data_IF_167743874427
#
_entry.id   IF_167743874427
#
_cell.length_a   1.000
_cell.length_b   1.000
_cell.length_c   1.000
_cell.angle_alpha   90.00
_cell.angle_beta   90.00
_cell.angle_gamma   90.00
#
_symmetry.space_group_name_H-M   'P 1'
#
loop_
_entity.id
_entity.type
_entity.pdbx_description
1 polymer ?
#
# COMPACT_ATOMS: atom_id res chain seq x y z
N UNK A 1 -5.52 -5.10 1.99
CA UNK A 1 -4.35 -3.95 1.34
C UNK A 1 -5.17 -2.81 2.02
N UNK A 2 -4.10 -2.28 2.55
CA UNK A 2 -4.21 -1.34 3.23
C UNK A 2 -3.60 -0.05 3.20
N UNK A 3 -4.23 1.12 3.13
CA UNK A 3 -3.74 2.54 2.71
C UNK A 3 -2.94 3.40 3.40
N UNK A 4 -1.75 4.37 2.87
CA UNK A 4 -1.23 5.25 4.10
C UNK A 4 -1.86 6.05 4.74
N UNK A 5 -3.45 6.45 4.39
CA UNK A 5 -3.99 6.80 5.38
C UNK A 5 -4.74 6.05 6.49
N UNK A 6 -4.84 4.59 6.15
CA UNK A 6 -5.33 3.68 7.17
C UNK A 6 -4.33 3.42 7.92
N UNK A 7 -2.94 3.28 7.73
CA UNK A 7 -1.86 3.04 8.74
C UNK A 7 -1.71 4.22 9.33
N UNK A 8 -1.77 5.60 9.09
CA UNK A 8 -1.55 6.81 9.69
C UNK A 8 -2.75 7.17 10.75
N UNK A 9 -4.21 6.47 10.75
CA UNK A 9 -5.29 6.26 11.57
C UNK A 9 -4.63 5.70 12.34
N UNK A 10 -4.41 4.24 12.41
CA UNK A 10 -4.00 3.74 13.15
C UNK A 10 -3.13 3.63 13.95
N UNK A 11 -2.23 4.13 13.81
CA UNK A 11 -0.71 4.82 14.19
C UNK A 11 -0.75 6.31 15.27
N UNK A 12 -1.91 6.72 14.93
CA UNK A 12 -2.24 7.83 15.43
C UNK A 12 -0.90 9.58 14.90
N UNK A 13 -1.21 8.98 13.76
CA UNK A 13 -0.35 10.13 12.82
C UNK A 13 -0.85 11.07 11.92
N UNK A 14 -0.66 12.23 11.76
CA UNK A 14 -0.87 13.30 11.85
C UNK A 14 -0.92 13.17 9.79
N UNK A 15 -0.26 12.75 9.14
CA UNK A 15 -0.42 12.49 7.93
C UNK A 15 0.07 11.05 7.25
N UNK A 16 -0.59 11.04 6.68
CA UNK A 16 -0.03 9.39 5.17
C UNK A 16 1.16 9.80 4.89
N UNK A 17 1.47 11.15 4.63
CA UNK A 17 3.16 11.13 4.25
C UNK A 17 3.74 11.10 4.95
N UNK A 18 3.77 10.89 6.23
CA UNK A 18 4.68 10.86 7.20
C UNK A 18 4.61 9.16 7.07
N UNK A 19 3.78 8.41 6.92
CA UNK A 19 4.12 7.40 6.94
C UNK A 19 4.75 6.40 5.57
N UNK A 20 4.46 7.42 4.22
CA UNK A 20 5.34 6.84 3.38
C UNK A 20 6.93 7.40 3.30
N UNK A 21 6.89 8.35 3.80
CA UNK A 21 8.35 8.68 4.43
C UNK A 21 8.88 7.46 5.18
N UNK A 22 8.60 7.29 5.90
CA UNK A 22 8.81 6.03 6.84
C UNK A 22 8.96 4.99 6.16
N UNK A 23 7.98 4.65 5.69
CA UNK A 23 8.15 3.03 4.45
C UNK A 23 9.50 3.46 3.52
N UNK A 24 9.74 4.38 2.86
CA UNK A 24 10.82 5.29 2.45
C UNK A 24 12.41 4.89 2.91
N UNK A 25 12.17 4.92 4.14
CA UNK A 25 13.58 5.07 4.58
C UNK A 25 13.75 3.74 5.84
N UNK A 26 12.84 3.10 5.98
CA UNK A 26 12.96 1.47 7.03
C UNK A 26 11.50 0.82 6.76
N UNK A 27 11.91 -0.18 6.24
CA UNK A 27 10.44 -0.92 5.41
C UNK A 27 11.33 -2.28 4.85
N UNK A 28 12.25 -2.80 5.24
CA UNK A 28 13.36 -3.79 4.05
C UNK A 28 12.19 -5.53 4.57
N UNK A 29 12.46 -5.31 6.31
CA UNK A 29 11.13 -6.74 6.64
C UNK A 29 9.87 -6.34 6.47
N UNK A 30 9.46 -5.38 6.21
CA UNK A 30 7.92 -5.11 6.58
C UNK A 30 7.10 -5.57 5.25
N UNK A 31 5.92 -6.20 5.29
CA UNK A 31 5.18 -6.40 3.69
C UNK A 31 4.76 -4.89 3.36
N UNK A 32 5.42 -3.89 2.93
CA UNK A 32 5.60 -2.57 2.28
C UNK A 32 4.75 -2.57 1.02
N UNK A 33 4.54 -3.67 -0.04
CA UNK A 33 3.78 -3.85 -0.80
C UNK A 33 1.98 -3.81 -0.75
N UNK A 34 2.01 -4.67 0.62
CA UNK A 34 0.77 -4.57 0.85
C UNK A 34 -0.08 -3.05 1.48
N UNK A 35 0.73 -1.82 1.54
CA UNK A 35 0.60 -0.65 1.84
C UNK A 35 0.77 0.28 0.72
N UNK A 36 0.07 0.95 0.30
CA UNK A 36 -0.51 1.56 -1.06
C UNK A 36 -1.27 2.88 -1.05
N UNK A 37 -1.30 3.53 -2.16
CA UNK A 37 -1.88 5.39 -1.91
C UNK A 37 -3.53 5.28 -2.17
N UNK A 38 -4.03 5.79 -1.66
CA UNK A 38 -5.83 5.79 -1.49
C UNK A 38 -6.50 5.47 -3.39
N UNK A 39 -5.55 6.04 -3.75
CA UNK A 39 -5.76 5.81 -5.81
C UNK A 39 -5.65 4.83 -6.16
N UNK A 40 -4.85 3.72 -5.36
CA UNK A 40 -4.62 2.40 -5.72
C UNK A 40 -3.32 2.31 -7.01
N UNK A 41 -3.17 3.65 -7.11
CA UNK A 41 -1.75 3.63 -8.14
C UNK A 41 -0.65 3.45 -7.48
N UNK A 42 0.32 2.30 -7.29
CA UNK A 42 2.07 2.26 -6.84
C UNK A 42 2.59 3.58 -7.52
N UNK A 43 3.49 3.95 -6.60
CA UNK A 43 4.45 4.87 -7.36
C UNK A 43 5.10 4.04 -8.76
N UNK A 44 5.39 5.45 -9.38
CA UNK A 44 5.91 4.62 -10.76
C UNK A 44 7.56 3.88 -10.75
N UNK A 45 8.50 3.84 -9.54
CA UNK A 45 9.57 3.26 -9.40
C UNK A 45 9.23 2.06 -9.06
N UNK A 46 8.05 1.86 -7.52
CA UNK A 46 7.52 1.21 -7.44
C UNK A 46 6.69 -0.01 -8.19
N UNK A 47 6.12 0.37 -8.98
CA UNK A 47 4.85 -0.30 -9.49
C UNK A 47 5.23 -1.68 -10.28
N UNK A 48 5.99 -2.03 -10.64
CA UNK A 48 6.39 -2.93 -11.03
C UNK A 48 6.23 -4.37 -10.02
N UNK A 49 7.62 -4.00 -9.35
CA UNK A 49 7.94 -5.06 -8.01
C UNK A 49 6.50 -4.67 -7.32
N UNK A 50 5.94 -4.01 -6.81
CA UNK A 50 4.80 -4.08 -5.68
C UNK A 50 3.40 -4.68 -6.58
N UNK A 51 3.06 -4.78 -7.99
CA UNK A 51 2.09 -5.82 -8.76
C UNK A 51 2.42 -6.84 -8.80
N UNK A 52 3.64 -6.94 -9.38
CA UNK A 52 3.90 -8.47 -9.02
C UNK A 52 3.99 -9.54 -7.64
N UNK A 53 3.99 -8.89 -6.59
CA UNK A 53 4.16 -8.99 -5.40
C UNK A 53 2.51 -9.62 -5.22
N UNK A 54 1.40 -8.57 -5.03
CA UNK A 54 -0.17 -8.60 -4.99
C UNK A 54 -0.67 -9.30 -5.84
N UNK A 55 -0.08 -9.67 -7.17
CA UNK A 55 -0.44 -10.31 -8.31
C UNK A 55 -0.34 -12.08 -7.17
N UNK A 56 0.83 -12.09 -7.28
CA UNK A 56 1.33 -13.38 -6.25
C UNK A 56 0.30 -13.83 -5.23
N UNK A 57 -0.02 -12.49 -4.82
CA UNK A 57 -0.54 -12.67 -3.34
C UNK A 57 -2.25 -12.71 -3.82
N UNK A 58 -2.96 -13.48 -4.96
CA UNK A 58 -3.93 -12.94 -5.34
C UNK A 58 -5.11 -11.62 -5.60
N UNK A 59 -4.23 -10.87 -5.37
CA UNK A 59 -5.18 -8.97 -5.67
C UNK A 59 -5.47 -8.95 -6.42
N UNK A 60 -6.39 -8.54 -6.98
CA UNK A 60 -7.47 -7.99 -7.84
C UNK A 60 -6.62 -6.66 -8.47
N UNK A 61 -5.86 -6.83 -9.75
CA UNK A 61 -5.26 -5.58 -10.27
C UNK A 61 -5.49 -5.37 -11.72
N UNK A 62 -6.24 -3.97 -11.90
CA UNK A 62 -6.66 -3.55 -13.13
C UNK A 62 -6.07 -2.44 -14.02
N UNK A 63 -5.55 -2.34 -14.97
CA UNK A 63 -4.77 -1.42 -15.82
C UNK A 63 -3.76 -0.77 -14.90
N UNK A 64 -3.33 -1.85 -14.13
CA UNK A 64 -1.72 -1.08 -13.07
C UNK A 64 -2.00 -0.42 -11.95
N UNK A 65 -3.72 -0.69 -11.51
CA UNK A 65 -4.57 -0.04 -10.48
C UNK A 65 -4.80 -1.25 -9.32
N UNK A 66 -4.74 -1.06 -8.58
CA UNK A 66 -5.31 -2.16 -7.70
C UNK A 66 -7.11 -1.75 -7.14
N UNK A 67 -7.38 -2.36 -7.40
CA UNK A 67 -9.06 -2.81 -6.75
C UNK A 67 -9.02 -2.88 -5.31
N UNK A 68 -9.00 -2.11 -4.58
CA UNK A 68 -8.57 -1.50 -2.86
C UNK A 68 -10.55 -2.36 -2.31
N UNK A 69 -11.35 -2.03 -3.35
CA UNK A 69 -12.54 -2.51 -2.71
C UNK A 69 -12.42 -4.04 -2.67
N UNK A 70 -12.34 -4.94 -3.51
CA UNK A 70 -11.83 -6.25 -3.10
C UNK A 70 -11.06 -6.62 -2.35
N UNK A 71 -10.41 -6.12 -2.15
CA UNK A 71 -8.84 -6.47 -1.23
C UNK A 71 -8.81 -6.15 -0.08
N UNK A 72 -9.98 -5.10 0.83
CA UNK A 72 -9.57 -4.15 1.70
C UNK A 72 -8.99 -4.96 3.28
N UNK A 73 -8.51 -4.80 3.43
CA UNK A 73 -8.16 -5.20 4.82
C UNK A 73 -8.39 -4.16 6.32
N UNK A 74 -9.11 -4.70 7.32
CA UNK A 74 -9.53 -3.67 7.57
C UNK A 74 -9.01 -3.65 9.31
N UNK A 75 -8.27 -2.00 9.13
CA UNK A 75 -7.49 -2.19 10.37
C UNK A 75 -8.88 -1.34 11.99
N UNK A 76 -8.49 -2.35 12.59
CA UNK A 76 -9.69 -2.20 14.11
C UNK A 76 -9.09 -0.84 14.20
#
# INVERSE_FOLDING_TARGET
>A
MVTYGDVAHAAELSSARTVGWIMRTDSADLPWHRVVPASGRPAPHLRRRQLERLVAEGVAVHDGRIDLASARFPLA
#
